data_IF_081380060528
#
_entry.id   IF_081380060528
#
_cell.length_a   1.000
_cell.length_b   1.000
_cell.length_c   1.000
_cell.angle_alpha   90.00
_cell.angle_beta   90.00
_cell.angle_gamma   90.00
#
_symmetry.space_group_name_H-M   'P 1'
#
loop_
_entity.id
_entity.type
_entity.pdbx_description
1 polymer ?
#
# COMPACT_ATOMS: atom_id res chain seq x y z
N UNK A 1 -3.68 -28.33 -45.25
CA UNK A 1 -5.45 -28.10 -45.47
C UNK A 1 -5.60 -27.56 -47.05
N UNK A 2 -6.78 -27.74 -47.58
CA UNK A 2 -7.41 -26.94 -48.74
C UNK A 2 -7.89 -25.74 -47.81
N UNK A 3 -7.84 -24.30 -48.73
CA UNK A 3 -7.84 -23.06 -48.67
C UNK A 3 -8.87 -22.74 -47.97
N UNK A 4 -10.44 -23.55 -48.81
CA UNK A 4 -11.57 -23.50 -48.75
C UNK A 4 -11.75 -24.09 -47.33
N UNK A 5 -11.59 -25.40 -46.53
CA UNK A 5 -11.73 -25.86 -45.53
C UNK A 5 -10.79 -25.00 -43.99
N UNK A 6 -9.70 -24.16 -44.43
CA UNK A 6 -9.19 -23.58 -43.70
C UNK A 6 -10.27 -22.21 -42.57
N UNK A 7 -11.14 -22.23 -43.07
CA UNK A 7 -11.70 -20.56 -42.74
C UNK A 7 -13.39 -21.24 -41.94
N UNK A 8 -13.33 -22.73 -41.99
CA UNK A 8 -15.08 -23.53 -41.56
C UNK A 8 -14.33 -24.15 -40.54
N UNK A 9 -13.72 -23.91 -39.85
CA UNK A 9 -12.93 -24.90 -38.01
C UNK A 9 -12.26 -23.94 -37.39
N UNK A 10 -12.28 -23.81 -35.97
CA UNK A 10 -10.89 -23.62 -35.27
C UNK A 10 -10.14 -24.26 -35.41
N UNK A 11 -8.88 -24.05 -35.39
CA UNK A 11 -7.69 -24.82 -35.20
C UNK A 11 -7.17 -24.38 -33.95
N UNK A 12 -7.45 -26.01 -33.36
CA UNK A 12 -6.72 -26.02 -32.25
C UNK A 12 -5.55 -26.84 -31.83
N UNK A 13 -4.93 -26.99 -31.15
CA UNK A 13 -4.23 -28.56 -29.78
C UNK A 13 -4.78 -29.14 -29.32
N UNK A 14 -5.24 -30.60 -29.02
CA UNK A 14 -5.96 -31.46 -28.29
C UNK A 14 -5.87 -30.45 -26.81
N UNK A 15 -5.42 -29.49 -26.01
CA UNK A 15 -5.04 -29.51 -24.83
C UNK A 15 -5.59 -28.03 -24.93
N UNK A 16 -6.29 -28.09 -23.80
CA UNK A 16 -7.58 -27.10 -23.14
C UNK A 16 -6.66 -26.28 -22.83
N UNK A 17 -5.44 -25.63 -22.54
CA UNK A 17 -4.03 -24.87 -22.36
C UNK A 17 -3.95 -24.10 -23.47
N UNK A 18 -4.48 -24.69 -24.81
CA UNK A 18 -3.61 -24.03 -26.13
C UNK A 18 -4.73 -22.92 -26.54
N UNK A 19 -3.80 -22.17 -27.09
CA UNK A 19 -4.78 -21.24 -27.92
C UNK A 19 -5.51 -21.84 -28.89
N UNK A 20 -6.74 -21.03 -29.54
CA UNK A 20 -7.45 -21.63 -31.01
C UNK A 20 -7.47 -20.35 -31.14
N UNK A 21 -7.21 -20.60 -33.11
CA UNK A 21 -7.04 -19.54 -34.24
C UNK A 21 -8.21 -20.02 -34.90
N UNK A 22 -9.52 -19.36 -35.45
CA UNK A 22 -10.54 -19.08 -36.48
C UNK A 22 -10.19 -18.21 -37.47
N UNK A 23 -9.92 -18.88 -38.28
CA UNK A 23 -9.24 -17.65 -39.85
C UNK A 23 -10.82 -17.32 -40.59
N UNK A 24 -10.74 -16.06 -40.80
CA UNK A 24 -11.71 -15.65 -42.41
C UNK A 24 -11.55 -16.24 -43.22
N UNK A 25 -12.98 -15.66 -44.21
CA UNK A 25 -12.81 -16.42 -45.61
C UNK A 25 -11.44 -15.78 -46.30
N UNK A 26 -10.90 -16.91 -46.40
CA UNK A 26 -9.15 -15.96 -46.62
C UNK A 26 -9.06 -15.83 -48.77
N UNK A 27 -9.02 -14.71 -49.41
CA UNK A 27 -9.37 -14.66 -50.80
C UNK A 27 -7.77 -15.32 -51.95
N UNK A 28 -8.63 -15.79 -52.91
CA UNK A 28 -7.94 -16.30 -53.59
C UNK A 28 -6.73 -15.99 -54.30
N UNK A 29 -6.39 -14.48 -53.94
CA UNK A 29 -5.53 -13.68 -54.06
C UNK A 29 -4.21 -13.57 -52.85
N UNK A 30 -4.89 -14.30 -51.85
CA UNK A 30 -3.46 -14.31 -50.25
C UNK A 30 -3.53 -15.77 -50.56
N UNK A 31 -4.03 -16.58 -50.91
CA UNK A 31 -3.80 -18.36 -50.97
C UNK A 31 -4.46 -19.15 -51.86
N UNK A 32 -3.55 -19.40 -52.89
CA UNK A 32 -4.24 -20.19 -54.17
C UNK A 32 -4.76 -20.83 -53.60
N UNK A 33 -6.17 -21.68 -54.44
CA UNK A 33 -6.90 -22.56 -54.26
C UNK A 33 -6.03 -23.61 -54.80
N UNK A 34 -5.11 -23.93 -55.27
CA UNK A 34 -4.84 -25.43 -56.21
C UNK A 34 -3.86 -25.93 -55.82
N UNK A 35 -3.28 -25.05 -54.27
CA UNK A 35 -2.08 -25.92 -53.31
C UNK A 35 -1.98 -26.04 -52.06
N UNK A 36 -1.74 -27.34 -51.74
CA UNK A 36 -2.25 -27.58 -50.21
C UNK A 36 -1.17 -26.17 -49.23
N UNK A 37 -1.92 -26.06 -48.04
CA UNK A 37 -1.42 -25.24 -47.28
C UNK A 37 -0.90 -26.11 -45.61
N UNK A 38 0.39 -25.82 -45.16
CA UNK A 38 1.42 -26.15 -44.33
C UNK A 38 0.43 -25.28 -43.21
N UNK A 39 -0.18 -25.92 -42.11
CA UNK A 39 -0.67 -25.39 -40.85
C UNK A 39 0.69 -25.07 -39.72
N UNK A 40 1.42 -24.44 -39.08
CA UNK A 40 2.05 -24.30 -38.24
C UNK A 40 1.41 -23.66 -36.74
N UNK A 41 1.07 -24.54 -35.90
CA UNK A 41 0.74 -23.36 -34.41
C UNK A 41 1.73 -23.78 -33.24
N UNK A 42 1.77 -23.18 -32.70
CA UNK A 42 2.84 -22.72 -31.95
C UNK A 42 2.00 -22.06 -30.82
N UNK A 43 2.27 -22.99 -29.38
CA UNK A 43 1.84 -22.63 -27.81
C UNK A 43 2.69 -22.02 -26.91
N UNK A 44 2.72 -21.74 -26.53
CA UNK A 44 3.91 -21.56 -25.09
C UNK A 44 3.06 -20.63 -23.95
N UNK A 45 3.04 -21.81 -22.69
CA UNK A 45 2.29 -21.22 -21.46
C UNK A 45 2.79 -20.18 -20.79
N UNK A 46 3.97 -19.58 -20.99
CA UNK A 46 4.92 -18.87 -20.65
C UNK A 46 5.36 -17.84 -21.88
N UNK A 47 5.76 -16.68 -21.27
CA UNK A 47 5.93 -15.76 -22.28
C UNK A 47 7.29 -15.80 -22.88
N UNK A 48 7.93 -16.77 -24.09
CA UNK A 48 9.12 -16.91 -24.51
C UNK A 48 9.93 -15.31 -25.02
N UNK A 49 9.42 -14.30 -24.92
CA UNK A 49 9.91 -13.18 -25.39
C UNK A 49 10.14 -11.97 -24.03
N UNK A 50 9.78 -12.95 -22.77
CA UNK A 50 9.90 -12.54 -21.54
C UNK A 50 11.00 -11.79 -20.85
N UNK A 51 12.26 -11.62 -21.63
CA UNK A 51 13.62 -10.68 -21.61
C UNK A 51 13.46 -9.02 -22.01
N UNK A 52 11.97 -8.77 -22.95
CA UNK A 52 11.72 -7.50 -22.55
C UNK A 52 10.93 -6.91 -21.43
N UNK A 53 11.71 -5.59 -20.62
CA UNK A 53 10.75 -5.64 -19.21
C UNK A 53 10.14 -4.54 -19.72
N UNK A 54 9.67 -3.86 -20.80
CA UNK A 54 8.70 -3.07 -20.98
C UNK A 54 7.69 -2.64 -20.83
N UNK A 55 6.79 -4.06 -20.95
CA UNK A 55 5.53 -4.76 -20.96
C UNK A 55 5.49 -5.77 -20.65
N UNK A 56 5.10 -6.87 -19.34
CA UNK A 56 4.53 -7.51 -18.79
C UNK A 56 3.48 -8.53 -19.05
N UNK A 57 3.52 -9.44 -20.11
CA UNK A 57 2.64 -10.44 -20.86
C UNK A 57 2.70 -11.32 -20.05
N UNK A 58 2.05 -11.44 -18.79
CA UNK A 58 1.87 -12.83 -17.86
C UNK A 58 0.74 -14.09 -18.42
N UNK A 59 0.00 -14.23 -19.92
CA UNK A 59 -0.82 -15.07 -20.14
C UNK A 59 -0.13 -15.36 -21.06
N UNK A 60 -1.17 -16.68 -21.99
CA UNK A 60 -0.60 -17.76 -22.73
C UNK A 60 -0.05 -16.72 -23.93
N UNK A 61 0.93 -17.44 -25.22
CA UNK A 61 1.26 -17.20 -26.44
C UNK A 61 1.14 -17.81 -26.74
N UNK A 62 0.16 -17.57 -28.17
CA UNK A 62 -0.18 -18.37 -29.33
C UNK A 62 0.12 -17.69 -30.82
N UNK A 63 0.65 -18.74 -31.84
CA UNK A 63 1.29 -18.18 -32.92
C UNK A 63 1.01 -19.10 -34.14
N UNK A 64 -0.08 -18.88 -35.25
CA UNK A 64 -0.53 -19.78 -35.96
C UNK A 64 0.50 -19.32 -37.75
N UNK A 65 1.22 -19.93 -37.83
CA UNK A 65 1.76 -19.65 -39.64
C UNK A 65 1.35 -20.07 -40.35
N UNK A 66 1.47 -20.08 -41.11
CA UNK A 66 0.86 -20.87 -42.92
C UNK A 66 2.04 -20.54 -43.89
N UNK A 67 2.49 -22.39 -44.38
CA UNK A 67 3.80 -22.81 -44.94
C UNK A 67 3.49 -22.70 -46.74
N UNK A 68 3.95 -22.45 -47.39
CA UNK A 68 3.37 -23.39 -48.90
C UNK A 68 4.03 -24.69 -48.35
N UNK A 69 4.14 -25.11 -49.12
CA UNK A 69 4.78 -27.09 -49.60
C UNK A 69 6.33 -26.70 -50.12
N UNK A 70 6.38 -25.74 -50.03
CA UNK A 70 8.43 -25.46 -50.85
C UNK A 70 8.78 -25.17 -49.18
N UNK A 71 8.30 -24.64 -47.69
CA UNK A 71 8.36 -24.50 -46.41
C UNK A 71 8.51 -23.07 -46.21
N UNK A 72 8.14 -22.09 -47.51
CA UNK A 72 8.34 -20.70 -47.39
C UNK A 72 7.02 -19.96 -46.80
N UNK A 73 7.20 -19.36 -46.02
CA UNK A 73 6.00 -18.35 -45.18
C UNK A 73 5.40 -17.99 -46.07
N UNK A 74 3.85 -17.56 -45.94
CA UNK A 74 2.90 -17.09 -46.49
C UNK A 74 2.02 -16.20 -45.70
N UNK A 75 3.11 -14.59 -45.96
CA UNK A 75 2.69 -13.32 -45.18
C UNK A 75 1.07 -13.27 -45.08
N UNK A 76 0.34 -13.18 -43.88
CA UNK A 76 -1.11 -13.08 -43.65
C UNK A 76 -0.86 -11.50 -43.01
N UNK A 77 -1.26 -10.35 -43.41
CA UNK A 77 -1.58 -8.94 -43.21
C UNK A 77 -2.57 -8.59 -43.41
N UNK A 78 -3.01 -7.43 -43.03
CA UNK A 78 -3.98 -6.05 -43.37
C UNK A 78 -5.63 -6.70 -43.98
N UNK A 79 -5.75 -8.20 -43.32
CA UNK A 79 -7.24 -8.42 -43.39
C UNK A 79 -7.97 -7.63 -43.44
N UNK A 80 -9.06 -7.43 -44.04
CA UNK A 80 -10.09 -6.80 -43.79
C UNK A 80 -11.61 -7.50 -43.00
N UNK A 81 -11.53 -8.74 -42.96
CA UNK A 81 -12.24 -9.71 -41.66
C UNK A 81 -10.93 -9.80 -40.58
N UNK A 82 -11.37 -10.02 -39.10
CA UNK A 82 -10.84 -10.39 -38.66
C UNK A 82 -10.21 -11.54 -38.03
N UNK A 83 -8.86 -12.10 -37.52
CA UNK A 83 -8.70 -13.55 -37.44
C UNK A 83 -8.92 -13.74 -35.49
N UNK A 84 -9.83 -14.22 -35.39
CA UNK A 84 -10.24 -14.70 -34.19
C UNK A 84 -9.09 -15.71 -33.28
N UNK A 85 -8.98 -14.96 -32.30
CA UNK A 85 -7.87 -15.52 -31.40
C UNK A 85 -8.38 -15.83 -29.95
N UNK A 86 -8.38 -17.16 -29.43
CA UNK A 86 -8.81 -17.64 -28.29
C UNK A 86 -7.54 -17.77 -27.15
N UNK A 87 -6.97 -16.56 -26.28
CA UNK A 87 -5.85 -17.26 -25.61
C UNK A 87 -6.05 -17.87 -24.24
N UNK A 88 -6.13 -18.73 -24.21
CA UNK A 88 -6.81 -19.41 -22.70
C UNK A 88 -5.63 -18.71 -21.32
N UNK A 89 -6.22 -19.37 -20.04
CA UNK A 89 -4.97 -18.69 -18.96
C UNK A 89 -4.91 -19.70 -17.99
N UNK A 90 -4.19 -19.92 -17.26
CA UNK A 90 -3.96 -21.33 -16.21
C UNK A 90 -4.47 -20.95 -14.87
N UNK A 91 -4.56 -19.28 -14.41
CA UNK A 91 -5.52 -19.16 -13.42
C UNK A 91 -6.39 -18.21 -13.28
N UNK A 92 -7.84 -18.85 -13.10
CA UNK A 92 -8.88 -18.05 -13.03
C UNK A 92 -8.69 -16.56 -11.89
N UNK A 93 -8.81 -15.68 -12.84
CA UNK A 93 -9.12 -14.33 -12.36
C UNK A 93 -9.89 -14.07 -11.21
N UNK A 94 -10.42 -14.05 -10.07
CA UNK A 94 -11.74 -13.94 -9.28
C UNK A 94 -12.04 -12.32 -9.89
N UNK A 95 -12.98 -12.72 -10.71
CA UNK A 95 -13.64 -11.17 -10.69
C UNK A 95 -15.03 -11.47 -9.76
N UNK A 96 -15.48 -10.42 -8.79
CA UNK A 96 -16.45 -10.18 -8.81
C UNK A 96 -17.46 -9.80 -9.36
N UNK A 97 -18.97 -10.19 -9.47
CA UNK A 97 -20.03 -9.35 -10.13
C UNK A 97 -20.28 -8.37 -9.06
N UNK A 98 -20.53 -7.37 -9.77
CA UNK A 98 -21.58 -6.06 -8.85
C UNK A 98 -22.99 -6.01 -9.21
N UNK A 99 -23.91 -6.43 -8.57
CA UNK A 99 -25.46 -6.31 -8.42
C UNK A 99 -25.83 -5.05 -8.08
N UNK A 100 -26.63 -4.56 -9.27
CA UNK A 100 -27.46 -3.34 -9.32
C UNK A 100 -28.83 -3.54 -9.61
N UNK A 101 -30.04 -2.43 -9.13
CA UNK A 101 -30.71 -2.73 -8.86
C UNK A 101 -31.48 -0.82 -9.60
N UNK A 102 -32.07 -1.57 -11.04
CA UNK A 102 -32.16 -0.27 -11.55
C UNK A 102 -33.01 0.48 -11.91
N UNK A 103 -34.14 0.69 -10.35
CA UNK A 103 -34.84 1.33 -10.32
C UNK A 103 -35.12 2.74 -11.16
N UNK A 104 -34.13 3.73 -10.81
CA UNK A 104 -34.36 4.59 -11.92
C UNK A 104 -32.57 4.62 -12.56
N UNK A 105 -31.30 5.04 -11.96
CA UNK A 105 -30.35 4.56 -12.74
C UNK A 105 -29.56 4.34 -11.37
N UNK A 106 -28.44 3.03 -11.89
CA UNK A 106 -27.19 3.20 -10.80
C UNK A 106 -25.76 3.34 -11.39
N UNK A 107 -24.93 3.57 -10.25
CA UNK A 107 -23.36 4.20 -10.70
C UNK A 107 -22.89 3.02 -10.14
N UNK A 108 -21.61 2.84 -10.84
CA UNK A 108 -20.62 1.68 -10.58
C UNK A 108 -19.52 2.45 -10.69
N UNK A 109 -18.36 2.28 -9.67
CA UNK A 109 -16.96 2.98 -9.63
C UNK A 109 -15.98 1.85 -10.07
N UNK A 110 -15.32 2.25 -11.27
CA UNK A 110 -14.56 1.48 -11.74
C UNK A 110 -12.80 2.35 -11.72
N UNK A 111 -11.77 1.36 -11.38
CA UNK A 111 -10.79 1.87 -11.14
C UNK A 111 -9.68 1.30 -12.21
N UNK A 112 -9.44 1.73 -13.10
CA UNK A 112 -8.27 1.58 -14.68
C UNK A 112 -7.19 1.82 -13.48
N UNK A 113 -5.82 0.94 -13.35
CA UNK A 113 -4.71 0.84 -13.10
C UNK A 113 -3.32 0.92 -14.17
N UNK A 114 -3.86 1.10 -15.34
CA UNK A 114 -3.15 0.63 -16.40
C UNK A 114 -3.81 1.22 -17.68
N UNK A 115 -2.57 2.30 -18.53
CA UNK A 115 -3.44 2.53 -20.02
C UNK A 115 -3.75 2.20 -20.65
N UNK A 116 -3.33 0.84 -21.19
CA UNK A 116 -2.92 0.36 -22.65
C UNK A 116 -4.35 -1.01 -22.80
N UNK A 117 -5.37 -0.94 -21.44
CA UNK A 117 -5.75 -2.13 -21.43
C UNK A 117 -7.05 -1.79 -21.70
N UNK A 118 -7.83 -2.57 -22.66
CA UNK A 118 -9.12 -2.88 -22.82
C UNK A 118 -10.04 -3.07 -21.80
N UNK A 119 -11.38 -2.37 -21.47
CA UNK A 119 -12.37 -2.56 -20.39
C UNK A 119 -13.60 -3.42 -21.10
N UNK A 120 -13.78 -4.61 -20.50
CA UNK A 120 -14.67 -5.33 -20.87
C UNK A 120 -15.53 -5.35 -20.26
N UNK A 121 -17.07 -4.77 -20.33
CA UNK A 121 -17.95 -4.60 -19.36
C UNK A 121 -18.99 -5.93 -20.27
N UNK A 122 -19.50 -6.95 -18.91
CA UNK A 122 -20.36 -7.89 -19.43
C UNK A 122 -21.33 -7.46 -17.88
N UNK A 123 -22.62 -7.44 -18.80
CA UNK A 123 -23.62 -7.13 -17.68
C UNK A 123 -25.05 -8.20 -18.31
N UNK A 124 -25.50 -8.76 -17.18
CA UNK A 124 -26.70 -10.01 -17.44
C UNK A 124 -27.55 -9.19 -16.41
N UNK A 125 -28.17 -9.12 -17.28
CA UNK A 125 -29.65 -8.30 -16.93
C UNK A 125 -30.78 -9.42 -16.53
N UNK A 126 -31.60 -9.28 -15.79
CA UNK A 126 -32.77 -10.73 -14.76
C UNK A 126 -33.81 -10.50 -16.19
N UNK A 127 -33.94 -9.53 -16.57
CA UNK A 127 -35.20 -9.58 -17.77
C UNK A 127 -34.29 -8.44 -19.24
N UNK A 128 -35.20 -9.34 -20.07
CA UNK A 128 -34.97 -8.35 -21.50
C UNK A 128 -34.68 -6.61 -21.87
N UNK A 129 -34.40 -6.60 -21.21
CA UNK A 129 -34.20 -4.85 -21.14
C UNK A 129 -32.92 -4.00 -21.57
N UNK A 130 -33.77 -2.97 -22.31
CA UNK A 130 -32.25 -2.25 -23.09
C UNK A 130 -31.55 -1.51 -22.20
N UNK A 131 -30.31 -0.99 -22.19
CA UNK A 131 -29.65 -0.58 -21.25
C UNK A 131 -28.94 0.76 -22.06
N UNK A 132 -28.64 1.73 -21.63
CA UNK A 132 -28.07 3.11 -21.88
C UNK A 132 -27.20 3.15 -20.99
N UNK A 133 -25.85 3.26 -21.66
CA UNK A 133 -24.30 3.29 -20.28
C UNK A 133 -24.06 4.19 -20.65
N UNK A 134 -23.22 5.28 -20.03
CA UNK A 134 -22.40 6.11 -20.06
C UNK A 134 -21.65 5.86 -19.01
N UNK A 135 -20.32 6.17 -19.52
CA UNK A 135 -18.71 6.56 -18.95
C UNK A 135 -18.40 7.80 -18.82
N UNK A 136 -17.94 8.21 -17.38
CA UNK A 136 -17.37 9.59 -17.31
C UNK A 136 -16.17 9.13 -16.32
N UNK A 137 -14.81 10.04 -16.69
CA UNK A 137 -13.40 10.02 -16.13
C UNK A 137 -13.27 11.58 -14.65
N UNK A 138 -13.41 10.53 -13.86
CA UNK A 138 -13.12 11.34 -12.18
C UNK A 138 -14.24 11.95 -11.73
N UNK A 139 -15.17 12.25 -13.36
CA UNK A 139 -16.43 13.06 -12.67
C UNK A 139 -17.84 12.14 -12.86
N UNK A 140 -18.96 12.17 -12.27
CA UNK A 140 -20.13 11.05 -12.60
C UNK A 140 -20.65 11.98 -14.10
N UNK A 141 -20.85 10.77 -14.93
CA UNK A 141 -21.48 10.99 -16.18
C UNK A 141 -22.88 11.40 -16.38
N UNK A 142 -23.32 12.72 -17.06
CA UNK A 142 -24.43 12.93 -17.77
C UNK A 142 -24.89 13.32 -19.07
N UNK A 143 -26.24 13.58 -19.60
CA UNK A 143 -26.47 13.20 -21.09
C UNK A 143 -25.67 14.18 -21.56
N UNK A 144 -24.94 15.36 -21.18
CA UNK A 144 -24.16 16.40 -21.97
C UNK A 144 -22.45 16.44 -21.56
N UNK A 145 -21.83 15.33 -20.92
CA UNK A 145 -21.15 14.81 -20.05
C UNK A 145 -20.61 13.77 -19.71
N UNK A 146 -20.21 13.20 -20.65
CA UNK A 146 -19.47 11.66 -21.10
C UNK A 146 -18.21 11.80 -21.68
N UNK A 147 -17.52 10.60 -21.28
CA UNK A 147 -16.42 9.89 -22.30
C UNK A 147 -16.56 9.15 -23.63
N UNK A 148 -17.50 8.16 -23.30
CA UNK A 148 -17.96 7.57 -23.71
C UNK A 148 -19.59 6.66 -23.72
N UNK A 149 -20.59 6.51 -24.74
CA UNK A 149 -21.74 5.97 -24.40
C UNK A 149 -21.85 5.17 -25.68
N UNK A 150 -22.54 3.47 -25.28
CA UNK A 150 -23.43 2.89 -25.90
C UNK A 150 -25.03 2.34 -25.39
N UNK A 151 -25.68 1.69 -26.46
CA UNK A 151 -27.23 1.24 -25.92
C UNK A 151 -26.46 -0.63 -26.18
N UNK A 152 -27.40 -1.20 -25.06
CA UNK A 152 -27.54 -2.45 -25.13
C UNK A 152 -28.96 -3.13 -25.18
N UNK A 153 -29.87 -3.89 -25.80
CA UNK A 153 -28.26 -5.28 -26.45
C UNK A 153 -27.57 -4.89 -27.81
N UNK A 154 -26.50 -5.20 -28.47
CA UNK A 154 -25.39 -5.26 -28.93
C UNK A 154 -26.02 -5.93 -30.23
N UNK A 155 -26.02 -6.29 -31.51
CA UNK A 155 -26.23 -7.55 -32.27
C UNK A 155 -25.22 -8.03 -32.19
N UNK A 156 -25.56 -9.51 -31.92
CA UNK A 156 -25.09 -10.78 -31.66
C UNK A 156 -25.79 -12.43 -31.10
N UNK A 157 -25.05 -13.12 -31.60
CA UNK A 157 -25.76 -14.01 -31.86
C UNK A 157 -26.41 -15.09 -30.07
N UNK A 158 -25.33 -14.71 -29.45
CA UNK A 158 -25.11 -14.84 -27.90
C UNK A 158 -26.02 -13.85 -26.81
N UNK A 159 -26.59 -14.23 -25.76
CA UNK A 159 -27.05 -13.01 -24.73
C UNK A 159 -25.46 -12.67 -24.34
N UNK A 160 -24.64 -13.30 -24.00
CA UNK A 160 -23.08 -12.71 -23.42
C UNK A 160 -23.08 -11.62 -24.16
N UNK A 161 -22.67 -12.14 -25.55
CA UNK A 161 -22.48 -11.33 -26.70
C UNK A 161 -22.81 -9.76 -26.44
N UNK A 162 -24.43 -9.59 -26.77
CA UNK A 162 -25.75 -8.81 -27.34
C UNK A 162 -25.17 -7.71 -25.73
N UNK A 163 -25.27 -8.08 -24.40
CA UNK A 163 -24.52 -7.52 -23.89
C UNK A 163 -23.50 -7.26 -22.80
N UNK A 164 -22.39 -7.39 -23.85
CA UNK A 164 -20.86 -6.69 -23.55
C UNK A 164 -21.40 -5.67 -24.31
N UNK A 165 -20.25 -4.44 -23.74
CA UNK A 165 -19.42 -3.31 -23.86
C UNK A 165 -17.96 -3.78 -23.86
N UNK A 166 -16.93 -3.72 -25.04
CA UNK A 166 -15.48 -3.66 -25.01
C UNK A 166 -15.43 -2.13 -25.15
N UNK A 167 -14.71 -1.35 -24.21
CA UNK A 167 -14.14 -0.20 -24.19
C UNK A 167 -12.89 -0.24 -24.66
N UNK A 168 -12.08 0.05 -25.80
CA UNK A 168 -11.11 0.20 -26.17
C UNK A 168 -10.14 1.59 -25.42
N UNK A 169 -8.76 1.43 -25.22
CA UNK A 169 -7.92 2.45 -25.14
C UNK A 169 -8.35 3.51 -26.43
N UNK A 170 -8.04 3.61 -27.36
CA UNK A 170 -8.19 3.94 -28.13
C UNK A 170 -9.93 5.10 -28.08
N UNK A 171 -10.56 4.59 -28.00
CA UNK A 171 -11.77 5.39 -27.42
C UNK A 171 -12.24 5.85 -26.19
N UNK A 172 -11.19 5.99 -25.22
CA UNK A 172 -11.16 6.93 -24.16
C UNK A 172 -10.32 8.21 -24.22
N UNK A 173 -10.27 9.38 -23.58
CA UNK A 173 -8.85 10.71 -23.51
C UNK A 173 -8.10 10.17 -22.43
N UNK A 174 -8.38 9.76 -21.43
CA UNK A 174 -7.35 9.48 -20.35
C UNK A 174 -7.47 8.01 -20.25
N UNK A 175 -6.06 7.36 -19.56
CA UNK A 175 -5.83 6.02 -19.96
C UNK A 175 -5.61 5.67 -18.04
N UNK A 176 -5.32 6.14 -17.03
CA UNK A 176 -5.38 5.69 -15.87
C UNK A 176 -6.12 6.60 -14.77
N UNK A 177 -7.04 6.05 -14.22
CA UNK A 177 -7.39 6.64 -12.87
C UNK A 177 -9.44 6.05 -12.80
N UNK A 178 -9.97 6.69 -11.76
CA UNK A 178 -11.25 6.47 -11.84
C UNK A 178 -12.75 6.76 -12.67
N UNK A 179 -12.99 6.10 -13.09
CA UNK A 179 -14.42 5.88 -13.78
C UNK A 179 -15.79 5.77 -13.19
N UNK A 180 -16.34 6.28 -13.25
CA UNK A 180 -17.80 6.21 -13.04
C UNK A 180 -18.79 5.59 -14.18
N UNK A 181 -19.46 4.31 -14.39
CA UNK A 181 -20.42 3.76 -15.03
C UNK A 181 -21.52 4.01 -14.52
N UNK A 182 -22.33 4.78 -15.66
CA UNK A 182 -23.90 4.95 -15.46
C UNK A 182 -24.61 4.09 -16.19
N UNK A 183 -25.63 3.10 -15.66
CA UNK A 183 -26.55 2.05 -16.19
C UNK A 183 -27.94 2.76 -16.13
N UNK A 184 -28.62 3.05 -17.21
CA UNK A 184 -29.91 3.03 -16.99
C UNK A 184 -30.65 2.36 -18.07
N UNK A 185 -32.11 1.99 -17.48
CA UNK A 185 -32.70 0.69 -18.08
C UNK A 185 -33.44 1.79 -19.10
N UNK A 186 -33.72 1.65 -20.67
CA UNK A 186 -34.32 2.03 -21.46
C UNK A 186 -36.17 1.70 -21.25
N UNK A 187 -36.79 3.09 -20.54
CA UNK A 187 -38.31 2.50 -20.41
C UNK A 187 -39.35 3.56 -21.62
N UNK A 188 -40.25 2.38 -21.89
CA UNK A 188 -41.37 3.18 -22.72
C UNK A 188 -41.74 4.61 -22.27
N UNK A 189 -42.53 5.55 -22.84
CA UNK A 189 -43.13 6.53 -22.52
C UNK A 189 -43.98 6.86 -21.73
N UNK A 190 -44.22 7.03 -20.81
CA UNK A 190 -45.05 6.84 -19.68
C UNK A 190 -44.83 6.02 -18.22
N UNK A 191 -43.58 5.23 -18.20
CA UNK A 191 -43.23 4.28 -17.23
C UNK A 191 -41.80 4.59 -16.65
N UNK A 192 -41.84 5.12 -15.20
CA UNK A 192 -40.83 5.87 -14.34
C UNK A 192 -39.41 5.59 -14.13
N UNK A 193 -39.70 3.65 -13.64
CA UNK A 193 -38.97 2.93 -13.23
C UNK A 193 -39.02 1.31 -13.60
N UNK A 194 -38.02 0.68 -13.75
CA UNK A 194 -38.20 -0.70 -13.68
C UNK A 194 -37.76 -1.31 -12.82
N UNK A 195 -38.48 -2.26 -12.18
CA UNK A 195 -37.68 -3.51 -11.49
C UNK A 195 -36.61 -4.39 -11.59
N UNK A 196 -35.89 -4.07 -12.78
CA UNK A 196 -35.09 -4.73 -13.36
C UNK A 196 -33.40 -4.73 -12.28
N UNK A 197 -32.65 -5.98 -12.53
CA UNK A 197 -31.71 -5.89 -11.45
C UNK A 197 -30.20 -6.19 -12.41
N UNK A 198 -29.56 -6.26 -12.31
CA UNK A 198 -28.52 -6.23 -13.51
C UNK A 198 -27.05 -6.60 -12.90
N UNK A 199 -26.21 -8.11 -12.87
CA UNK A 199 -25.29 -7.94 -12.65
C UNK A 199 -23.60 -7.66 -14.07
N UNK A 200 -23.37 -7.03 -13.56
CA UNK A 200 -22.06 -6.43 -14.08
C UNK A 200 -20.40 -7.03 -13.48
N UNK A 201 -20.05 -7.35 -14.79
CA UNK A 201 -18.61 -8.31 -14.71
C UNK A 201 -17.74 -7.10 -15.44
N UNK A 202 -17.01 -6.16 -14.55
CA UNK A 202 -15.86 -5.83 -15.08
C UNK A 202 -14.48 -6.85 -15.38
N UNK A 203 -14.02 -6.65 -16.35
CA UNK A 203 -12.58 -7.07 -16.91
C UNK A 203 -11.79 -6.14 -17.87
N UNK A 204 -10.24 -5.82 -17.21
CA UNK A 204 -9.41 -5.45 -18.13
C UNK A 204 -8.41 -6.47 -19.13
N UNK A 205 -8.31 -6.22 -20.18
CA UNK A 205 -7.69 -7.37 -21.21
C UNK A 205 -6.90 -6.42 -22.08
N UNK A 206 -5.64 -6.83 -22.43
CA UNK A 206 -4.85 -6.62 -23.18
C UNK A 206 -4.51 -7.37 -24.92
N UNK A 207 -4.82 -7.41 -25.96
CA UNK A 207 -4.33 -7.87 -26.42
C UNK A 207 -3.10 -7.39 -27.42
N UNK A 208 -2.22 -8.01 -27.60
CA UNK A 208 -0.75 -7.57 -28.54
C UNK A 208 -0.13 -8.82 -29.06
N UNK A 209 0.68 -8.55 -29.79
CA UNK A 209 1.29 -8.94 -30.96
C UNK A 209 2.94 -8.59 -30.83
N UNK A 210 3.94 -9.46 -30.78
CA UNK A 210 5.30 -9.32 -31.27
C UNK A 210 5.51 -8.84 -32.30
N UNK A 211 6.68 -7.27 -32.54
CA UNK A 211 6.90 -6.70 -33.92
C UNK A 211 8.01 -7.09 -33.29
N UNK A 212 8.71 -8.21 -34.59
CA UNK A 212 9.94 -8.70 -34.73
C UNK A 212 10.81 -7.31 -35.28
N UNK A 213 10.16 -6.47 -36.06
CA UNK A 213 11.58 -4.98 -35.92
C UNK A 213 11.69 -4.64 -35.37
N UNK A 214 11.07 -4.26 -34.18
CA UNK A 214 11.08 -3.37 -33.23
C UNK A 214 11.51 -4.29 -31.99
N UNK A 215 11.40 -5.81 -31.92
CA UNK A 215 11.48 -6.82 -30.89
C UNK A 215 10.57 -6.25 -29.58
N UNK A 216 9.65 -5.76 -29.90
CA UNK A 216 8.79 -5.12 -28.72
C UNK A 216 7.51 -5.83 -29.21
N UNK A 217 6.28 -5.40 -28.09
CA UNK A 217 5.07 -6.05 -27.85
C UNK A 217 3.90 -4.71 -28.64
N UNK A 218 2.96 -4.82 -28.96
CA UNK A 218 2.54 -3.96 -30.41
C UNK A 218 0.90 -4.37 -30.05
N UNK A 219 -0.02 -3.50 -30.12
CA UNK A 219 -1.72 -3.90 -29.82
C UNK A 219 -1.56 -3.22 -31.70
N UNK A 220 -0.78 -3.09 -32.22
CA UNK A 220 -1.30 -2.78 -33.94
C UNK A 220 -2.14 -3.74 -35.04
N UNK A 221 -3.33 -3.19 -35.40
CA UNK A 221 -4.34 -4.32 -35.89
C UNK A 221 -4.98 -5.42 -34.75
N UNK A 222 -4.55 -5.51 -33.69
CA UNK A 222 -5.28 -5.83 -33.00
C UNK A 222 -6.40 -5.64 -32.08
N UNK A 223 -7.36 -6.04 -31.49
CA UNK A 223 -8.65 -5.58 -30.44
C UNK A 223 -8.92 -6.50 -29.69
N UNK A 224 -9.38 -6.19 -28.85
CA UNK A 224 -10.18 -7.39 -27.59
C UNK A 224 -11.34 -7.50 -28.15
N UNK A 225 -12.02 -8.51 -28.04
CA UNK A 225 -13.39 -9.13 -28.57
C UNK A 225 -14.35 -9.39 -27.14
N UNK A 226 -15.57 -9.35 -27.64
CA UNK A 226 -16.66 -9.12 -26.73
C UNK A 226 -16.73 -10.66 -26.04
N UNK A 227 -16.20 -11.63 -26.75
CA UNK A 227 -16.40 -13.23 -25.80
C UNK A 227 -15.20 -13.35 -24.97
N UNK A 228 -14.65 -12.26 -24.60
CA UNK A 228 -13.78 -12.35 -23.75
C UNK A 228 -14.30 -13.11 -22.16
N UNK A 229 -13.40 -13.32 -21.21
CA UNK A 229 -13.83 -14.16 -19.85
C UNK A 229 -12.74 -13.97 -19.35
N UNK A 230 -12.96 -14.29 -17.65
CA UNK A 230 -11.91 -14.52 -17.02
C UNK A 230 -10.80 -15.19 -17.26
N UNK A 231 -11.31 -16.47 -17.88
CA UNK A 231 -10.38 -17.43 -17.87
C UNK A 231 -9.85 -17.31 -19.38
N UNK A 232 -10.37 -16.75 -20.90
CA UNK A 232 -10.05 -16.97 -22.07
C UNK A 232 -10.07 -15.30 -22.53
N UNK A 233 -9.08 -14.39 -23.13
CA UNK A 233 -9.20 -13.72 -23.61
C UNK A 233 -9.30 -13.38 -25.29
N UNK A 234 -10.21 -13.14 -25.88
CA UNK A 234 -10.66 -13.43 -27.13
C UNK A 234 -9.85 -11.72 -27.96
N UNK A 235 -9.37 -12.16 -28.78
CA UNK A 235 -8.29 -11.06 -29.43
C UNK A 235 -8.64 -11.12 -30.49
N UNK A 236 -8.97 -9.92 -31.46
CA UNK A 236 -9.44 -9.85 -33.16
C UNK A 236 -8.47 -9.38 -33.78
N UNK A 237 -7.55 -9.79 -34.60
CA UNK A 237 -6.39 -9.25 -35.28
C UNK A 237 -6.67 -8.93 -36.94
N UNK A 238 -5.89 -8.54 -37.65
CA UNK A 238 -6.02 -8.74 -39.04
C UNK A 238 -4.68 -9.28 -39.72
N UNK A 239 -3.62 -9.75 -39.12
CA UNK A 239 -2.35 -10.47 -39.13
C UNK A 239 -2.03 -11.56 -38.65
N UNK A 240 -0.72 -12.34 -38.54
CA UNK A 240 -0.41 -13.72 -37.96
C UNK A 240 0.83 -13.48 -37.92
N UNK A 241 0.76 -13.50 -36.43
CA UNK A 241 2.31 -13.07 -35.97
C UNK A 241 1.99 -14.01 -34.65
N UNK A 242 3.04 -13.69 -33.30
CA UNK A 242 2.99 -13.97 -31.89
C UNK A 242 1.91 -13.49 -31.08
N UNK A 243 1.19 -13.49 -30.71
CA UNK A 243 -0.01 -13.25 -29.97
C UNK A 243 0.05 -13.30 -28.82
N UNK A 244 0.29 -12.42 -27.77
CA UNK A 244 -0.06 -12.66 -26.02
C UNK A 244 -1.27 -11.62 -25.46
N UNK A 245 -1.38 -11.84 -24.85
CA UNK A 245 -2.39 -11.38 -23.89
C UNK A 245 -2.27 -11.10 -22.35
N UNK A 246 -2.92 -9.80 -22.10
CA UNK A 246 -2.40 -9.59 -19.82
C UNK A 246 -4.10 -9.37 -19.46
N UNK A 247 -4.24 -9.92 -18.61
CA UNK A 247 -5.57 -9.58 -17.96
C UNK A 247 -5.19 -8.65 -16.59
N UNK A 248 -5.41 -7.17 -16.42
CA UNK A 248 -5.76 -6.82 -14.91
C UNK A 248 -6.42 -7.67 -13.93
N UNK A 249 -6.75 -7.90 -12.97
CA UNK A 249 -7.29 -7.94 -12.12
C UNK A 249 -7.38 -6.74 -11.12
N UNK A 250 -8.98 -5.73 -11.51
CA UNK A 250 -9.30 -4.86 -10.84
C UNK A 250 -9.20 -5.59 -9.44
N UNK A 251 -8.57 -4.71 -8.44
CA UNK A 251 -9.36 -4.79 -7.11
C UNK A 251 -11.19 -4.73 -6.64
N UNK A 252 -11.27 -5.81 -5.99
CA UNK A 252 -12.97 -5.18 -6.05
C UNK A 252 -13.44 -3.81 -4.57
N UNK A 253 -14.15 -3.47 -5.15
CA UNK A 253 -14.37 -2.28 -4.38
C UNK A 253 -15.58 -2.66 -3.18
N UNK A 254 -15.13 -1.92 -1.71
CA UNK A 254 -15.41 -2.60 -0.44
C UNK A 254 -16.77 -2.09 -0.55
N UNK A 255 -17.64 -2.92 -0.82
CA UNK A 255 -19.43 -2.95 -0.19
C UNK A 255 -19.53 -2.46 1.04
N UNK A 256 -19.43 -1.18 1.85
CA UNK A 256 -19.46 -1.47 2.93
C UNK A 256 -21.14 -1.51 3.87
N UNK A 257 -21.94 -1.43 2.62
CA UNK A 257 -23.64 -2.10 2.93
C UNK A 257 -23.29 -3.51 2.97
N UNK A 258 -23.05 -4.07 2.76
CA UNK A 258 -23.27 -5.63 2.55
C UNK A 258 -22.72 -6.24 4.09
N UNK A 259 -21.00 -5.83 4.55
CA UNK A 259 -20.31 -5.70 5.23
C UNK A 259 -21.55 -5.42 6.79
N UNK A 260 -22.48 -4.66 6.82
CA UNK A 260 -23.22 -3.50 7.67
C UNK A 260 -24.24 -5.21 7.70
N UNK A 261 -24.81 -6.22 6.79
CA UNK A 261 -25.53 -6.93 6.43
C UNK A 261 -25.23 -8.51 7.63
N UNK A 262 -24.38 -8.69 7.21
CA UNK A 262 -23.43 -9.59 8.37
C UNK A 262 -22.92 -9.01 9.47
N UNK A 263 -22.98 -7.63 9.35
CA UNK A 263 -22.92 -7.63 11.00
C UNK A 263 -24.25 -7.41 11.60
N UNK A 264 -25.29 -7.72 11.44
CA UNK A 264 -26.67 -7.53 11.79
C UNK A 264 -27.25 -9.11 11.71
N UNK A 265 -26.49 -10.08 11.13
CA UNK A 265 -26.37 -11.56 12.10
C UNK A 265 -25.60 -11.67 12.93
N UNK A 266 -24.48 -10.65 13.40
CA UNK A 266 -24.02 -10.90 15.15
C UNK A 266 -24.54 -10.96 15.91
N UNK A 267 -25.83 -9.68 16.25
CA UNK A 267 -27.02 -9.58 16.87
C UNK A 267 -27.36 -11.02 17.63
N UNK A 268 -27.86 -12.08 15.98
CA UNK A 268 -28.37 -13.18 16.21
C UNK A 268 -27.83 -14.44 17.18
N UNK A 269 -26.36 -14.04 17.32
CA UNK A 269 -25.21 -15.10 18.43
C UNK A 269 -24.70 -14.11 19.21
N UNK A 270 -25.31 -14.42 20.97
CA UNK A 270 -25.11 -14.00 21.53
C UNK A 270 -23.91 -14.08 22.16
N UNK A 271 -23.11 -15.43 21.80
CA UNK A 271 -21.82 -15.51 22.21
C UNK A 271 -20.73 -14.67 21.71
N UNK A 272 -21.44 -14.60 20.00
CA UNK A 272 -20.00 -13.44 19.59
C UNK A 272 -20.03 -11.78 20.43
N UNK A 273 -21.62 -11.20 20.50
CA UNK A 273 -21.54 -9.88 21.12
C UNK A 273 -21.33 -9.41 22.61
N UNK A 274 -21.32 -11.06 23.37
CA UNK A 274 -20.45 -11.26 24.62
C UNK A 274 -19.23 -10.86 24.45
N UNK A 275 -18.23 -11.81 23.72
CA UNK A 275 -16.79 -11.87 23.06
C UNK A 275 -16.63 -10.33 22.99
N UNK A 276 -17.01 -10.04 21.63
CA UNK A 276 -16.71 -8.58 21.01
C UNK A 276 -17.08 -7.23 22.19
N UNK A 277 -17.60 -7.41 23.19
CA UNK A 277 -18.01 -6.23 24.50
C UNK A 277 -17.34 -6.76 25.59
N UNK A 278 -16.41 -8.03 25.56
CA UNK A 278 -15.31 -8.46 26.36
C UNK A 278 -14.44 -7.58 26.01
N UNK A 279 -14.03 -8.10 25.13
CA UNK A 279 -12.79 -7.36 24.20
C UNK A 279 -13.04 -5.43 24.24
N UNK A 280 -14.02 -4.90 23.82
CA UNK A 280 -14.02 -3.55 24.03
C UNK A 280 -13.78 -2.98 25.01
N UNK A 281 -14.33 -3.68 26.20
CA UNK A 281 -14.03 -3.42 27.68
C UNK A 281 -12.79 -3.61 28.13
N UNK A 282 -12.16 -4.77 28.00
CA UNK A 282 -10.54 -4.29 28.01
C UNK A 282 -10.00 -3.86 27.45
N UNK A 283 -10.53 -3.10 26.08
CA UNK A 283 -9.62 -2.03 25.61
C UNK A 283 -9.55 -1.09 26.41
N UNK A 284 -10.62 -0.28 26.97
CA UNK A 284 -11.28 0.54 27.39
C UNK A 284 -10.60 1.02 28.68
N UNK A 285 -10.00 -0.51 29.44
CA UNK A 285 -9.64 -0.82 30.73
C UNK A 285 -7.88 -0.27 30.49
N UNK A 286 -7.46 -1.02 29.11
CA UNK A 286 -5.94 -0.59 29.35
C UNK A 286 -6.11 0.89 28.46
N UNK A 287 -6.78 1.79 27.85
CA UNK A 287 -6.66 2.41 27.46
C UNK A 287 -6.64 3.80 28.89
N UNK A 288 -7.17 3.71 29.34
CA UNK A 288 -7.51 4.25 30.64
C UNK A 288 -6.13 3.79 31.88
N UNK A 289 -5.88 2.80 31.52
CA UNK A 289 -4.51 2.56 32.27
C UNK A 289 -3.56 3.20 31.90
N UNK A 290 -3.34 3.18 30.35
CA UNK A 290 -1.95 3.94 29.89
C UNK A 290 -2.33 5.02 29.80
N UNK A 291 -3.22 6.19 30.11
CA UNK A 291 -3.30 7.33 30.40
C UNK A 291 -3.37 7.55 31.71
N UNK A 292 -3.11 6.87 32.75
CA UNK A 292 -2.88 7.09 34.36
C UNK A 292 -1.39 7.16 34.15
N UNK A 293 -1.06 6.01 33.54
CA UNK A 293 0.40 5.69 33.23
C UNK A 293 1.31 6.67 32.65
N UNK A 294 0.86 7.32 31.19
CA UNK A 294 1.01 9.10 30.82
C UNK A 294 1.27 10.30 31.72
N UNK A 295 0.56 10.31 32.56
CA UNK A 295 0.41 11.34 32.94
C UNK A 295 0.63 11.64 34.88
N UNK A 296 1.25 9.82 34.92
CA UNK A 296 2.38 9.78 36.09
C UNK A 296 3.97 10.23 35.42
N UNK A 297 4.23 9.89 34.60
CA UNK A 297 5.27 9.88 33.68
C UNK A 297 5.57 11.52 33.44
N UNK A 298 4.34 12.30 32.99
CA UNK A 298 4.76 13.86 32.74
C UNK A 298 4.92 14.30 33.72
N UNK A 299 4.63 14.34 34.92
CA UNK A 299 4.71 14.20 36.36
C UNK A 299 6.05 14.24 36.79
N UNK A 300 7.31 13.10 36.51
CA UNK A 300 8.05 13.53 36.39
C UNK A 300 9.33 13.94 35.73
N UNK A 301 8.94 14.78 35.00
CA UNK A 301 9.44 15.85 33.94
C UNK A 301 9.11 17.56 34.57
N UNK A 302 9.67 17.23 35.73
CA UNK A 302 9.24 18.74 36.57
C UNK A 302 10.92 19.19 36.84
N UNK A 303 10.98 20.43 36.73
CA UNK A 303 12.29 21.16 36.55
C UNK A 303 12.29 21.16 38.21
N UNK A 304 13.36 21.26 39.14
CA UNK A 304 13.20 21.61 40.66
C UNK A 304 14.07 22.67 40.68
N UNK A 305 13.57 23.56 40.97
CA UNK A 305 14.63 25.22 41.51
C UNK A 305 14.91 24.90 43.00
N UNK A 306 16.45 24.67 43.15
CA UNK A 306 17.17 24.52 44.19
C UNK A 306 16.81 25.34 45.55
N UNK A 307 16.08 24.96 46.49
CA UNK A 307 15.89 26.15 47.74
C UNK A 307 17.12 26.47 48.33
N UNK A 308 18.16 26.44 48.50
CA UNK A 308 19.60 27.33 48.47
C UNK A 308 19.78 27.85 47.39
N UNK A 309 19.04 27.97 46.54
CA UNK A 309 20.01 29.12 45.78
C UNK A 309 19.29 30.74 46.13
N UNK A 310 20.36 31.32 45.58
CA UNK A 310 20.99 33.07 46.40
C UNK A 310 19.59 33.64 44.84
N UNK A 311 18.58 34.21 45.90
CA UNK A 311 17.38 35.37 45.16
C UNK A 311 18.10 36.17 44.04
N UNK A 312 19.69 36.79 44.53
CA UNK A 312 20.31 37.86 43.54
C UNK A 312 20.91 36.98 42.90
N UNK A 313 20.94 35.79 42.54
CA UNK A 313 21.97 35.09 41.51
C UNK A 313 21.51 35.22 40.47
N UNK A 314 21.97 35.92 38.75
CA UNK A 314 21.83 36.16 37.99
C UNK A 314 22.12 34.49 36.65
N UNK A 315 22.93 34.05 36.78
CA UNK A 315 23.02 33.03 36.33
C UNK A 315 22.62 31.38 36.39
N UNK A 316 22.60 31.10 35.50
CA UNK A 316 21.35 29.58 35.75
C UNK A 316 21.75 28.60 35.38
N UNK A 317 22.33 27.35 35.73
CA UNK A 317 22.45 26.35 35.35
C UNK A 317 21.64 25.19 35.30
N UNK A 318 20.89 24.47 34.90
CA UNK A 318 19.99 23.45 34.12
C UNK A 318 21.03 22.01 34.44
N UNK A 319 20.95 20.89 35.69
CA UNK A 319 21.24 19.93 35.73
C UNK A 319 20.53 19.03 35.55
N UNK A 320 20.90 17.48 34.93
CA UNK A 320 20.03 16.60 34.04
C UNK A 320 20.67 15.34 34.80
N UNK A 321 20.29 14.92 36.07
CA UNK A 321 21.45 13.64 36.30
C UNK A 321 20.04 12.21 36.28
N UNK A 322 21.11 11.26 35.54
CA UNK A 322 20.36 10.13 35.30
C UNK A 322 20.71 9.17 36.28
N UNK A 323 20.24 8.77 37.11
CA UNK A 323 20.27 7.66 37.74
C UNK A 323 20.02 6.07 36.77
N UNK A 324 21.42 4.99 37.48
CA UNK A 324 21.29 3.95 36.44
C UNK A 324 20.28 2.80 36.49
N UNK A 325 19.94 2.07 35.89
CA UNK A 325 19.15 0.76 35.90
C UNK A 325 19.58 -0.15 36.53
N UNK A 326 20.87 -0.07 37.55
CA UNK A 326 21.32 -1.38 38.07
C UNK A 326 20.35 -1.83 39.25
N UNK A 327 20.26 -3.03 39.98
CA UNK A 327 19.96 -3.00 40.94
C UNK A 327 20.16 -2.44 42.21
N UNK A 328 19.67 -1.50 42.97
CA UNK A 328 20.00 -1.09 44.46
C UNK A 328 20.33 0.22 43.54
N UNK A 329 20.60 0.83 42.54
CA UNK A 329 21.21 2.29 42.20
C UNK A 329 20.88 3.48 42.87
N UNK A 330 19.15 3.18 43.01
CA UNK A 330 18.83 4.40 43.82
C UNK A 330 19.30 5.21 45.43
N UNK A 331 19.29 5.91 45.73
CA UNK A 331 20.02 6.55 46.83
C UNK A 331 18.96 7.30 48.06
N UNK A 332 19.10 7.39 49.19
CA UNK A 332 17.95 7.87 50.19
C UNK A 332 18.63 8.84 50.97
N UNK A 333 20.52 8.78 50.83
CA UNK A 333 21.29 9.77 51.27
C UNK A 333 20.81 11.10 50.72
N UNK A 334 21.33 12.52 51.31
CA UNK A 334 21.61 13.25 51.12
C UNK A 334 22.67 13.81 49.98
N UNK A 335 22.03 13.75 48.69
CA UNK A 335 23.35 14.46 47.49
C UNK A 335 23.75 15.77 47.70
N UNK A 336 24.73 16.30 47.16
CA UNK A 336 25.54 17.86 46.99
C UNK A 336 25.76 17.41 45.90
N UNK A 337 26.11 18.47 45.04
CA UNK A 337 26.82 18.72 43.91
C UNK A 337 27.16 20.25 43.92
N UNK A 338 28.76 20.06 43.12
CA UNK A 338 29.51 21.48 42.90
C UNK A 338 29.86 21.14 41.98
N UNK A 339 29.81 22.58 40.93
CA UNK A 339 29.96 22.79 39.29
C UNK A 339 31.71 23.41 39.56
N UNK A 340 32.46 23.08 38.78
CA UNK A 340 33.69 23.25 38.82
C UNK A 340 33.73 24.09 36.48
N UNK A 341 34.12 25.17 36.89
CA UNK A 341 34.38 25.68 35.66
C UNK A 341 35.86 26.36 35.26
N UNK A 342 35.96 27.23 34.41
CA UNK A 342 37.03 28.00 34.40
C UNK A 342 37.41 29.53 34.65
N UNK A 343 36.05 29.63 35.23
CA UNK A 343 36.09 31.39 35.49
C UNK A 343 35.82 30.77 37.35
N UNK A 344 35.07 29.94 37.62
CA UNK A 344 34.96 29.49 39.11
C UNK A 344 34.22 28.73 39.40
N UNK A 345 33.97 28.33 40.61
CA UNK A 345 33.29 27.52 41.30
C UNK A 345 32.07 27.85 41.44
N UNK A 346 30.85 26.80 41.88
CA UNK A 346 29.82 27.03 42.57
C UNK A 346 29.83 26.75 43.59
N UNK A 347 28.79 27.15 44.46
CA UNK A 347 28.50 26.91 46.30
C UNK A 347 28.13 25.27 45.65
N UNK A 348 28.41 24.54 47.26
CA UNK A 348 27.71 23.55 47.62
C UNK A 348 26.33 23.51 47.27
N UNK A 349 25.59 23.00 46.41
CA UNK A 349 23.90 22.76 46.54
C UNK A 349 23.62 21.69 46.77
N UNK A 350 22.66 21.68 47.79
CA UNK A 350 21.98 20.22 48.37
C UNK A 350 20.41 19.95 46.71
N UNK A 351 20.88 18.83 46.45
CA UNK A 351 19.96 18.41 45.20
C UNK A 351 18.58 17.39 46.31
N UNK A 352 17.58 18.56 46.07
CA UNK A 352 16.18 17.86 47.02
C UNK A 352 15.35 18.37 46.40
N UNK A 353 13.93 17.31 46.12
CA UNK A 353 12.93 17.99 45.94
C UNK A 353 11.75 17.89 46.72
N UNK A 354 10.92 19.01 47.37
CA UNK A 354 9.95 18.55 48.10
C UNK A 354 8.84 17.75 47.65
N UNK A 355 8.06 17.93 46.28
CA UNK A 355 7.19 17.24 45.51
C UNK A 355 7.17 16.02 45.58
N UNK A 356 8.75 15.36 45.22
CA UNK A 356 8.70 14.25 44.77
C UNK A 356 10.42 13.66 45.63
N UNK A 357 10.41 12.27 45.36
CA UNK A 357 11.79 11.40 45.57
C UNK A 357 12.55 11.58 44.71
N UNK A 358 13.56 11.58 44.62
CA UNK A 358 14.66 11.69 43.81
C UNK A 358 15.97 10.78 43.67
N UNK A 359 16.91 10.50 42.90
CA UNK A 359 17.46 9.69 42.83
C UNK A 359 16.99 7.85 42.42
N UNK A 360 16.23 8.18 41.79
CA UNK A 360 15.43 6.62 41.80
C UNK A 360 15.67 6.12 40.94
N UNK A 361 15.44 5.00 41.01
CA UNK A 361 16.51 3.62 39.67
C UNK A 361 15.95 3.83 38.90
N UNK A 362 16.92 4.23 37.53
CA UNK A 362 16.54 4.72 35.95
C UNK A 362 16.22 6.10 36.27
N UNK A 363 15.50 6.64 37.00
CA UNK A 363 15.32 7.92 37.13
C UNK A 363 15.83 8.92 36.48
N UNK A 364 15.51 10.30 36.32
CA UNK A 364 16.49 11.15 35.68
C UNK A 364 15.26 12.37 36.60
N UNK A 365 16.24 13.30 37.06
CA UNK A 365 15.77 14.51 38.06
C UNK A 365 16.30 15.68 37.36
N UNK A 366 15.75 16.66 37.25
CA UNK A 366 16.59 17.81 36.60
C UNK A 366 16.11 18.91 37.27
N UNK A 367 17.59 19.69 38.08
CA UNK A 367 17.23 20.54 38.70
C UNK A 367 17.77 21.92 38.64
N UNK A 368 17.24 23.38 38.80
CA UNK A 368 17.83 24.27 37.95
C UNK A 368 18.69 25.13 39.36
N UNK A 369 20.09 25.46 39.42
CA UNK A 369 20.87 25.60 40.43
C UNK A 369 21.38 27.37 39.51
N UNK A 370 21.92 28.14 40.48
CA UNK A 370 21.94 29.23 40.61
C UNK A 370 23.13 29.89 41.18
N UNK A 371 23.55 30.60 39.80
CA UNK A 371 25.49 31.30 40.74
C UNK A 371 25.46 32.87 40.47
N UNK A 372 26.37 33.65 41.14
CA UNK A 372 26.13 34.93 41.12
C UNK A 372 27.23 35.56 39.96
N UNK A 373 27.73 34.58 39.30
CA UNK A 373 28.26 34.82 38.03
C UNK A 373 28.69 33.50 36.98
N UNK A 374 28.88 33.93 35.73
CA UNK A 374 29.33 32.73 34.97
C UNK A 374 30.18 31.70 35.41
N UNK A 375 30.00 30.72 35.34
CA UNK A 375 31.26 29.61 35.64
C UNK A 375 32.32 29.40 34.34
N UNK A 376 31.92 30.00 33.13
CA UNK A 376 32.57 29.79 32.27
C UNK A 376 32.49 28.47 31.18
N UNK A 377 33.82 28.04 30.93
CA UNK A 377 33.40 26.72 30.19
C UNK A 377 34.03 25.61 31.43
N UNK A 378 32.48 24.51 31.76
CA UNK A 378 32.40 23.33 32.37
C UNK A 378 33.68 22.44 32.36
N UNK A 379 34.80 22.49 33.68
CA UNK A 379 35.72 21.46 33.29
C UNK A 379 35.03 20.09 33.96
N UNK A 380 34.60 20.04 35.37
CA UNK A 380 34.09 18.82 35.94
C UNK A 380 33.07 18.87 37.22
N UNK A 381 32.18 18.56 37.45
CA UNK A 381 31.36 18.38 38.23
C UNK A 381 31.98 17.49 39.72
N UNK A 382 31.47 18.11 40.92
CA UNK A 382 31.62 16.75 41.84
C UNK A 382 30.39 16.81 42.33
N UNK A 383 30.34 15.52 42.73
CA UNK A 383 29.38 15.10 43.24
C UNK A 383 29.27 14.41 44.74
N UNK A 384 28.88 14.54 45.74
CA UNK A 384 29.06 13.94 46.90
C UNK A 384 27.53 13.60 47.24
N UNK A 385 27.82 12.30 48.63
CA UNK A 385 26.39 12.14 49.80
C UNK A 385 26.89 12.20 50.75
N UNK A 386 26.32 11.85 51.60
CA UNK A 386 26.63 12.09 53.49
C UNK A 386 26.13 10.33 54.10
N UNK A 387 26.00 9.62 53.05
CA UNK A 387 25.95 8.16 53.62
C UNK A 387 24.49 8.17 54.33
N UNK A 388 23.74 9.04 54.42
CA UNK A 388 22.12 8.64 55.14
C UNK A 388 21.10 7.91 54.75
N UNK A 389 20.32 7.40 55.51
CA UNK A 389 18.83 6.73 54.63
C UNK A 389 19.46 5.62 54.58
N UNK A 390 18.38 4.48 54.61
CA UNK A 390 18.47 2.70 54.70
C UNK A 390 18.93 2.27 53.67
N UNK A 391 19.10 2.85 52.36
CA UNK A 391 20.26 2.66 51.19
C UNK A 391 21.09 3.75 50.76
N UNK A 392 21.83 3.68 51.09
CA UNK A 392 22.86 5.04 50.65
C UNK A 392 23.48 5.11 49.05
N UNK A 393 23.76 4.23 48.55
CA UNK A 393 24.84 3.78 47.56
C UNK A 393 23.84 4.02 46.59
N UNK A 394 24.62 4.74 45.50
CA UNK A 394 24.41 5.33 44.42
C UNK A 394 24.70 4.88 43.19
N UNK A 395 23.99 4.45 41.90
CA UNK A 395 24.80 4.34 40.80
C UNK A 395 24.52 5.59 39.82
N UNK A 396 25.28 6.15 39.48
CA UNK A 396 25.17 7.49 38.82
C UNK A 396 25.59 7.34 37.51
N UNK A 397 24.78 7.44 36.10
CA UNK A 397 24.69 6.85 34.98
C UNK A 397 25.47 7.87 34.49
N UNK A 398 24.74 9.29 34.05
CA UNK A 398 25.29 10.11 33.58
C UNK A 398 24.93 11.66 33.90
N UNK A 399 25.50 12.86 33.60
CA UNK A 399 24.84 14.03 34.35
C UNK A 399 25.06 14.82 33.07
N UNK A 400 24.12 15.72 32.60
CA UNK A 400 24.26 17.00 31.73
C UNK A 400 23.95 18.32 32.27
N UNK A 401 24.84 19.19 31.96
CA UNK A 401 25.00 20.50 32.49
C UNK A 401 24.39 21.42 31.20
N UNK A 402 23.40 21.93 31.64
CA UNK A 402 23.14 23.17 30.70
C UNK A 402 23.12 24.75 31.52
N UNK A 403 24.03 25.34 30.48
CA UNK A 403 23.92 26.84 30.82
C UNK A 403 22.49 27.60 30.14
N UNK A 404 22.03 27.72 30.76
CA UNK A 404 20.23 28.42 30.42
C UNK A 404 20.66 29.75 29.81
N UNK A 405 21.88 30.44 29.83
CA UNK A 405 21.44 31.91 29.32
C UNK A 405 22.04 31.75 27.64
N UNK A 406 23.52 30.63 28.17
CA UNK A 406 24.16 30.67 26.31
C UNK A 406 23.53 29.54 25.54
N UNK A 407 22.71 28.50 26.33
CA UNK A 407 22.18 27.30 25.66
C UNK A 407 23.70 26.25 25.67
N UNK A 408 24.99 26.36 25.89
CA UNK A 408 25.55 25.21 25.77
C UNK A 408 25.98 24.35 26.77
N UNK A 409 25.57 22.56 26.30
CA UNK A 409 25.52 21.53 27.09
C UNK A 409 26.67 20.67 27.18
N UNK A 410 27.08 20.22 28.39
CA UNK A 410 28.23 19.89 28.90
C UNK A 410 27.89 18.50 28.90
N UNK A 411 27.99 17.62 28.77
CA UNK A 411 28.06 16.09 29.13
C UNK A 411 28.70 15.70 30.10
N UNK A 412 28.29 14.82 31.56
CA UNK A 412 29.53 14.21 32.10
C UNK A 412 29.31 12.45 32.39
N UNK A 413 29.91 11.74 31.87
CA UNK A 413 29.98 10.39 31.75
C UNK A 413 30.39 10.24 32.97
N UNK A 414 29.56 9.20 34.48
CA UNK A 414 30.03 8.74 35.10
C UNK A 414 30.09 7.21 35.16
N UNK A 415 28.81 6.66 34.85
CA UNK A 415 28.48 5.47 35.12
C UNK A 415 29.48 4.51 36.10
N UNK A 416 28.92 5.06 37.45
CA UNK A 416 29.93 4.65 38.77
C UNK A 416 29.21 4.45 39.98
N UNK A 417 29.60 3.88 40.75
CA UNK A 417 29.08 3.79 42.53
C UNK A 417 29.85 4.95 43.41
N UNK A 418 28.60 5.29 43.76
CA UNK A 418 29.23 6.29 45.12
C UNK A 418 28.23 5.83 46.39
N UNK A 419 29.55 4.86 47.18
CA UNK A 419 28.66 3.84 48.43
C UNK A 419 29.91 3.38 49.01
N UNK A 420 29.81 3.09 49.99
CA UNK A 420 31.03 2.37 51.38
C UNK A 420 31.18 1.07 50.69
N UNK A 421 30.38 0.47 50.41
CA UNK A 421 30.23 -1.12 50.24
C UNK A 421 30.78 -1.96 48.70
N UNK A 422 30.46 -0.55 47.69
CA UNK A 422 30.42 -0.86 45.95
C UNK A 422 30.90 -0.04 44.96
N UNK A 423 31.96 -0.76 44.34
CA UNK A 423 32.37 0.28 43.58
C UNK A 423 34.16 0.30 43.63
N UNK A 424 34.71 2.10 43.76
CA UNK A 424 35.48 2.05 44.19
C UNK A 424 35.69 2.77 46.39
N UNK A 425 34.33 2.39 46.76
CA UNK A 425 34.15 2.26 47.69
C UNK A 425 33.86 4.04 48.13
N UNK A 426 33.73 4.78 47.66
CA UNK A 426 33.83 6.42 48.06
C UNK A 426 32.22 7.11 47.74
N UNK A 427 32.51 8.12 48.89
CA UNK A 427 31.39 9.02 48.61
C UNK A 427 31.05 9.96 48.19
N UNK A 428 32.20 10.65 47.13
CA UNK A 428 32.14 11.74 46.31
C UNK A 428 32.91 11.04 45.54
N UNK A 429 32.98 11.57 44.35
CA UNK A 429 33.95 11.81 43.14
C UNK A 429 33.98 13.35 42.31
N UNK A 430 34.81 13.69 41.75
CA UNK A 430 34.95 15.01 40.69
C UNK A 430 35.06 13.83 39.33
N UNK A 431 34.16 14.36 38.67
CA UNK A 431 33.62 13.69 36.91
C UNK A 431 34.55 14.63 35.71
N UNK A 432 34.92 14.65 34.91
CA UNK A 432 35.65 15.41 34.24
C UNK A 432 34.43 15.69 32.89
N UNK A 433 34.13 16.79 32.20
CA UNK A 433 33.63 16.65 31.15
C UNK A 433 33.74 15.90 30.51
N UNK A 434 33.03 15.38 29.44
CA UNK A 434 33.07 14.10 28.59
C UNK A 434 33.43 14.74 27.13
N UNK A 435 34.68 14.35 26.59
CA UNK A 435 35.33 14.59 25.11
C UNK A 435 34.29 13.94 24.45
N UNK A 436 34.18 14.76 22.65
CA UNK A 436 33.82 14.46 21.82
C UNK A 436 34.11 12.83 21.52
N UNK A 437 34.95 12.52 21.80
CA UNK A 437 35.43 10.66 21.61
C UNK A 437 34.85 10.05 22.78
N UNK A 438 34.37 10.22 23.98
CA UNK A 438 33.99 9.69 25.25
C UNK A 438 32.07 9.51 24.81
N UNK A 439 31.61 10.92 24.17
CA UNK A 439 30.48 10.49 23.61
C UNK A 439 30.20 9.50 22.49
N UNK A 440 31.29 9.37 21.25
CA UNK A 440 31.25 8.58 20.52
C UNK A 440 30.99 7.19 20.82
N UNK A 441 32.09 6.22 21.93
CA UNK A 441 31.98 5.43 22.56
C UNK A 441 30.52 5.18 23.26
N UNK A 442 29.96 6.00 23.61
CA UNK A 442 28.46 5.55 24.69
C UNK A 442 27.63 5.44 24.12
N UNK A 443 27.18 5.45 23.23
CA UNK A 443 26.09 5.73 21.99
C UNK A 443 26.15 4.42 21.05
#
# INVERSE_FOLDING_TARGET
>A
MSPKNLAKQPITIQNCSSASFTLPPLYASVVSSKTSVDVRMMTFETNPFAWNTVQSINGTVGALSLNQHNGSPIPIANLTNEIEILLPRQLAAVVNSTFLDLANFSTIVINVTSPNVSLVLKLDPSEDVSLHLLIGFQEHPNDTHYEAQTYLPHEGDTQEERYTWVLSPRDRTIDEGVYYLLVRPVVEAGVNSTNATVSITTIAAQCVHWDELKLNWSDYGCRVGPLTTPLVTQCLCNHLTFFGSSVFVMPNVVDVSQTAQLFATFLNNPVVVCFIGAIFLAYLVVVKWARRKDIQDTAKVKITVLEDNDPLAEYRYLLNISTGHRRGASTSSQVTVTLLGTEGESEPHHLTDPDKPVFERGGVDMFLLTTPFSLGELKSIRLWHDNSGNHPGWYINKVMVQDVETGQKWHVLCSSWLAIDMGECVLHRVFPVATEMDLKRFR
#
